data_IF_525583009719
#
_entry.id   IF_525583009719
#
_cell.length_a   1.000
_cell.length_b   1.000
_cell.length_c   1.000
_cell.angle_alpha   90.00
_cell.angle_beta   90.00
_cell.angle_gamma   90.00
#
_symmetry.space_group_name_H-M   'P 1'
#
loop_
_entity.id
_entity.type
_entity.pdbx_description
1 polymer ?
#
# COMPACT_ATOMS: atom_id res chain seq x y z
N UNK A 1 -15.41 -23.93 -64.68
CA UNK A 1 -16.45 -25.02 -63.12
C UNK A 1 -16.23 -25.44 -62.26
N UNK A 2 -15.27 -26.35 -62.17
CA UNK A 2 -14.91 -27.13 -60.95
C UNK A 2 -13.59 -26.75 -60.05
N UNK A 3 -12.96 -25.48 -60.43
CA UNK A 3 -12.04 -25.36 -59.46
C UNK A 3 -12.65 -23.72 -58.74
N UNK A 4 -13.72 -23.14 -58.95
CA UNK A 4 -14.51 -22.23 -58.25
C UNK A 4 -15.13 -23.06 -56.45
N UNK A 5 -16.19 -24.14 -56.97
CA UNK A 5 -17.11 -24.98 -55.89
C UNK A 5 -15.63 -25.09 -54.89
N UNK A 6 -14.19 -25.57 -55.46
CA UNK A 6 -13.39 -25.85 -54.37
C UNK A 6 -12.07 -24.89 -53.39
N UNK A 7 -12.56 -23.65 -54.06
CA UNK A 7 -11.99 -22.44 -53.50
C UNK A 7 -13.58 -22.11 -52.53
N UNK A 8 -14.72 -22.33 -52.75
CA UNK A 8 -15.75 -22.22 -51.70
C UNK A 8 -15.39 -22.74 -50.70
N UNK A 9 -15.29 -23.93 -50.80
CA UNK A 9 -15.38 -24.84 -49.66
C UNK A 9 -14.51 -24.84 -48.85
N UNK A 10 -12.78 -24.04 -49.45
CA UNK A 10 -12.47 -24.02 -48.34
C UNK A 10 -12.39 -22.64 -47.68
N UNK A 11 -13.12 -22.23 -47.92
CA UNK A 11 -13.39 -20.60 -47.35
C UNK A 11 -14.39 -20.82 -46.11
N UNK A 12 -15.44 -21.66 -46.86
CA UNK A 12 -16.03 -22.25 -45.25
C UNK A 12 -15.57 -22.81 -44.40
N UNK A 13 -14.61 -23.92 -44.58
CA UNK A 13 -13.62 -24.26 -43.43
C UNK A 13 -13.46 -23.81 -42.44
N UNK A 14 -12.49 -22.63 -43.30
CA UNK A 14 -11.62 -21.48 -42.54
C UNK A 14 -12.56 -20.92 -41.93
N UNK A 15 -13.87 -20.02 -42.12
CA UNK A 15 -14.63 -19.70 -41.19
C UNK A 15 -15.22 -20.39 -40.29
N UNK A 16 -15.42 -21.79 -40.29
CA UNK A 16 -16.30 -22.54 -39.44
C UNK A 16 -15.10 -22.22 -37.69
N UNK A 17 -14.07 -22.87 -38.32
CA UNK A 17 -12.88 -22.78 -37.53
C UNK A 17 -12.29 -21.87 -36.72
N UNK A 18 -12.33 -20.69 -37.78
CA UNK A 18 -12.62 -18.72 -36.67
C UNK A 18 -13.26 -18.82 -35.71
N UNK A 19 -14.44 -19.10 -36.38
CA UNK A 19 -15.79 -19.18 -35.41
C UNK A 19 -15.90 -19.79 -34.21
N UNK A 20 -15.26 -20.89 -34.48
CA UNK A 20 -15.15 -22.40 -33.53
C UNK A 20 -13.92 -21.44 -32.12
N UNK A 21 -12.94 -20.82 -32.57
CA UNK A 21 -12.13 -20.20 -31.94
C UNK A 21 -11.89 -18.94 -30.97
N UNK A 22 -12.96 -18.37 -31.83
CA UNK A 22 -13.76 -17.16 -31.33
C UNK A 22 -14.76 -17.72 -30.12
N UNK A 23 -15.50 -18.70 -30.28
CA UNK A 23 -16.41 -19.06 -29.28
C UNK A 23 -15.85 -19.48 -27.99
N UNK A 24 -14.85 -20.83 -28.30
CA UNK A 24 -14.09 -20.86 -27.11
C UNK A 24 -13.18 -19.72 -26.65
N UNK A 25 -12.83 -18.54 -26.92
CA UNK A 25 -12.28 -17.91 -26.43
C UNK A 25 -13.21 -17.02 -25.60
N UNK A 26 -13.99 -16.38 -26.04
CA UNK A 26 -15.46 -16.14 -25.60
C UNK A 26 -15.62 -16.67 -23.82
N UNK A 27 -15.64 -18.12 -24.07
CA UNK A 27 -16.04 -19.15 -23.07
C UNK A 27 -14.60 -18.96 -22.13
N UNK A 28 -13.40 -18.60 -22.40
CA UNK A 28 -12.23 -19.08 -21.63
C UNK A 28 -12.55 -17.30 -20.80
N UNK A 29 -13.28 -16.62 -20.90
CA UNK A 29 -13.32 -16.11 -19.41
C UNK A 29 -14.00 -16.65 -18.69
N UNK A 30 -13.26 -17.39 -17.96
CA UNK A 30 -13.26 -18.17 -16.56
C UNK A 30 -13.50 -17.31 -15.93
N UNK A 31 -14.30 -17.59 -15.32
CA UNK A 31 -14.43 -17.01 -13.62
C UNK A 31 -13.04 -16.56 -12.82
N UNK A 32 -12.05 -15.34 -13.60
CA UNK A 32 -11.68 -14.64 -12.08
C UNK A 32 -12.43 -14.40 -11.08
N UNK A 33 -12.87 -15.04 -10.32
CA UNK A 33 -13.21 -14.87 -8.67
C UNK A 33 -11.97 -13.99 -8.57
N UNK A 34 -12.89 -12.44 -9.05
CA UNK A 34 -12.34 -11.00 -8.42
C UNK A 34 -12.23 -11.32 -6.52
N UNK A 35 -10.83 -12.17 -6.56
CA UNK A 35 -10.65 -11.92 -5.20
C UNK A 35 -10.83 -10.79 -5.10
N UNK A 36 -11.33 -10.23 -4.08
CA UNK A 36 -11.39 -8.51 -3.31
C UNK A 36 -10.15 -9.03 -2.50
N UNK A 37 -9.48 -7.99 -2.76
CA UNK A 37 -8.12 -8.10 -1.74
C UNK A 37 -8.84 -6.90 -0.67
N UNK A 38 -8.51 -8.16 0.58
CA UNK A 38 -8.77 -7.72 1.91
C UNK A 38 -7.58 -7.28 2.62
N UNK A 39 -7.61 -6.48 3.41
CA UNK A 39 -6.69 -6.84 4.70
C UNK A 39 -5.95 -7.40 4.82
N UNK A 40 -6.64 -8.65 5.17
CA UNK A 40 -5.91 -9.97 5.62
C UNK A 40 -4.76 -10.44 4.64
N UNK A 41 -5.16 -9.90 3.09
CA UNK A 41 -4.10 -10.52 2.13
C UNK A 41 -2.86 -9.76 1.84
N UNK A 42 -2.67 -8.52 2.25
CA UNK A 42 -2.04 -7.52 1.92
C UNK A 42 -1.23 -7.72 2.77
N UNK A 43 -0.09 -7.50 2.32
CA UNK A 43 1.51 -7.34 2.93
C UNK A 43 1.79 -6.36 4.46
N UNK A 44 2.11 -6.72 5.34
CA UNK A 44 2.11 -6.83 6.62
C UNK A 44 3.28 -5.92 7.25
N UNK A 45 4.17 -5.68 7.37
CA UNK A 45 4.98 -5.28 7.35
C UNK A 45 5.70 -4.56 6.49
N UNK A 46 6.22 -3.39 6.74
CA UNK A 46 6.96 -2.55 5.93
C UNK A 46 8.24 -1.74 6.36
N UNK A 47 9.57 -1.50 5.68
CA UNK A 47 10.32 -0.68 6.56
C UNK A 47 10.09 0.42 5.06
N UNK A 48 10.73 1.65 5.14
CA UNK A 48 10.24 3.10 4.26
C UNK A 48 11.48 4.37 5.03
N UNK A 49 11.66 5.26 4.18
CA UNK A 49 12.19 6.30 4.37
C UNK A 49 11.10 7.17 4.30
N UNK A 50 11.29 7.67 5.42
CA UNK A 50 10.43 9.36 6.24
C UNK A 50 11.54 10.49 5.65
N UNK A 51 11.27 11.36 4.28
CA UNK A 51 11.85 12.59 3.57
C UNK A 51 13.34 11.70 3.76
N UNK A 52 14.43 12.39 3.85
CA UNK A 52 15.58 11.62 3.72
C UNK A 52 16.26 11.17 4.96
N UNK A 53 15.64 11.23 6.10
CA UNK A 53 16.32 11.28 7.00
C UNK A 53 15.81 10.34 8.35
N UNK A 54 14.30 10.63 8.12
CA UNK A 54 13.85 9.45 8.57
C UNK A 54 13.57 7.76 8.00
N UNK A 55 13.79 6.88 9.38
CA UNK A 55 13.83 5.72 8.80
C UNK A 55 12.67 4.95 9.71
N UNK A 56 11.84 4.24 9.21
CA UNK A 56 10.32 3.33 9.79
C UNK A 56 10.43 2.29 9.31
N UNK A 57 9.63 1.34 10.56
CA UNK A 57 9.47 0.06 10.64
C UNK A 57 7.75 0.53 10.46
N UNK A 58 6.67 -0.04 10.17
CA UNK A 58 5.80 -0.59 11.14
C UNK A 58 5.02 -1.72 10.38
N UNK A 59 4.09 -1.95 11.26
CA UNK A 59 3.10 -3.79 11.60
C UNK A 59 1.95 -3.55 11.39
N UNK A 60 1.39 -3.73 10.52
CA UNK A 60 -0.27 -3.90 10.06
C UNK A 60 -1.17 -5.02 10.67
N UNK A 61 -2.12 -4.52 11.46
CA UNK A 61 -2.72 -5.33 12.54
C UNK A 61 -4.30 -5.11 11.75
N UNK A 62 -4.66 -6.15 10.59
CA UNK A 62 -5.68 -6.12 10.08
C UNK A 62 -7.26 -5.95 11.06
N UNK A 63 -8.01 -5.12 11.33
CA UNK A 63 -9.02 -5.45 11.74
C UNK A 63 -10.30 -5.83 11.28
N UNK A 64 -10.87 -5.39 9.85
CA UNK A 64 -11.87 -5.90 8.91
C UNK A 64 -11.15 -5.75 7.20
N UNK A 65 -11.88 -6.35 6.80
CA UNK A 65 -12.03 -6.42 5.23
C UNK A 65 -11.46 -4.98 4.41
N UNK A 66 -11.79 -4.14 4.88
CA UNK A 66 -11.00 -2.39 4.90
C UNK A 66 -10.39 -1.73 5.45
N UNK A 67 -10.37 -2.58 6.99
CA UNK A 67 -9.69 -1.42 7.88
C UNK A 67 -8.23 -2.31 8.43
N UNK A 68 -7.40 -1.72 8.75
CA UNK A 68 -6.24 -1.66 9.74
C UNK A 68 -5.82 -0.94 10.65
N UNK A 69 -5.28 -1.42 12.29
CA UNK A 69 -3.93 -0.27 12.93
C UNK A 69 -2.56 -0.84 12.68
N UNK A 70 -1.97 0.34 12.71
CA UNK A 70 -0.81 0.86 11.97
C UNK A 70 0.01 0.94 13.86
N UNK A 71 0.84 0.11 13.87
CA UNK A 71 1.93 0.43 14.81
C UNK A 71 3.52 0.37 14.17
N UNK A 72 3.39 1.72 14.25
CA UNK A 72 5.03 2.34 13.77
C UNK A 72 6.16 2.38 15.14
N UNK A 73 7.28 2.06 14.63
CA UNK A 73 8.74 2.25 15.29
C UNK A 73 9.77 3.08 14.44
N UNK A 74 10.63 3.58 14.66
CA UNK A 74 11.49 3.93 13.85
C UNK A 74 12.68 5.61 14.34
N UNK A 75 13.31 5.80 13.77
CA UNK A 75 14.46 7.13 13.88
C UNK A 75 14.30 8.01 13.21
N UNK A 76 14.80 9.00 13.51
CA UNK A 76 14.97 10.51 12.60
C UNK A 76 16.36 10.94 13.39
N UNK A 77 17.16 10.64 11.79
CA UNK A 77 18.96 11.21 11.72
C UNK A 77 18.75 12.36 12.16
N UNK A 78 18.44 13.09 13.26
CA UNK A 78 18.60 14.61 13.77
C UNK A 78 20.21 14.17 14.56
N UNK A 79 20.46 15.95 14.75
CA UNK A 79 21.76 15.57 16.02
C UNK A 79 20.93 16.51 17.19
N UNK A 80 20.63 15.28 18.24
CA UNK A 80 20.92 13.99 18.24
C UNK A 80 19.74 13.51 17.77
N UNK A 81 20.11 11.63 17.14
CA UNK A 81 19.24 10.74 16.78
C UNK A 81 18.14 10.77 17.66
N UNK A 82 16.56 10.98 17.00
CA UNK A 82 15.56 11.08 17.74
C UNK A 82 14.09 9.63 17.46
N UNK A 83 14.15 8.67 18.56
CA UNK A 83 13.38 7.80 18.54
C UNK A 83 11.78 8.49 17.89
N UNK A 84 11.11 7.62 17.28
CA UNK A 84 9.97 7.88 16.46
C UNK A 84 8.88 6.65 17.19
N UNK A 85 7.74 7.07 17.49
CA UNK A 85 6.80 6.10 17.53
C UNK A 85 5.34 6.58 17.08
N UNK A 86 4.25 5.56 16.35
CA UNK A 86 3.13 6.05 16.16
C UNK A 86 2.36 5.26 16.39
N UNK A 87 0.99 5.60 16.13
CA UNK A 87 0.06 4.35 15.88
C UNK A 87 -1.14 4.67 15.24
N UNK A 88 -1.12 4.38 14.12
CA UNK A 88 -2.83 4.62 12.84
C UNK A 88 -3.60 3.66 12.84
N UNK A 89 -4.99 4.52 12.11
CA UNK A 89 -5.69 3.63 11.76
C UNK A 89 -5.54 3.90 9.88
N UNK A 90 -5.66 2.89 9.51
CA UNK A 90 -5.84 2.74 8.18
C UNK A 90 -7.42 2.22 7.90
N UNK A 91 -7.59 2.73 6.61
CA UNK A 91 -8.71 2.56 5.71
C UNK A 91 -8.65 2.69 4.23
N UNK A 92 -9.08 1.28 3.27
CA UNK A 92 -9.21 2.00 2.02
C UNK A 92 -9.16 0.35 1.43
N UNK A 93 -9.33 0.13 0.39
CA UNK A 93 -8.52 -1.00 -0.72
C UNK A 93 -7.74 -1.43 -1.16
N UNK A 94 -7.54 -2.16 -2.24
CA UNK A 94 -6.60 -2.81 -3.18
C UNK A 94 -5.60 -2.15 -3.10
N UNK A 95 -5.02 -1.07 -3.08
CA UNK A 95 -3.45 -0.47 -3.23
C UNK A 95 -3.58 0.84 -2.59
N UNK A 96 -4.69 1.40 -2.32
CA UNK A 96 -4.74 2.94 -1.94
C UNK A 96 -5.61 3.02 -0.69
N UNK A 97 -5.24 3.63 0.42
CA UNK A 97 -5.36 3.81 1.55
C UNK A 97 -5.26 4.88 2.43
N UNK A 98 -6.65 5.54 3.37
CA UNK A 98 -6.21 6.58 3.95
C UNK A 98 -5.26 6.33 5.50
N UNK A 99 -4.45 6.93 6.12
CA UNK A 99 -3.80 6.95 7.22
C UNK A 99 -4.66 8.06 8.38
N UNK A 100 -4.81 7.85 9.78
CA UNK A 100 -5.16 9.15 10.65
C UNK A 100 -4.15 8.04 11.85
N UNK A 101 -3.18 8.93 12.39
CA UNK A 101 -2.23 8.64 13.21
C UNK A 101 -2.28 9.50 14.15
N UNK A 102 -1.67 8.86 15.48
CA UNK A 102 -1.07 9.87 16.78
C UNK A 102 0.30 9.11 17.06
N UNK A 103 1.30 9.97 16.96
CA UNK A 103 2.84 9.19 17.52
C UNK A 103 3.12 10.33 18.43
N UNK A 104 4.56 10.07 18.76
CA UNK A 104 5.15 10.80 19.95
C UNK A 104 6.89 10.51 19.62
N UNK A 105 7.91 12.11 19.03
CA UNK A 105 8.88 12.23 18.73
C UNK A 105 9.44 12.09 20.59
N UNK A 106 10.33 10.72 20.42
CA UNK A 106 10.93 10.63 21.83
C UNK A 106 12.38 11.39 22.00
N UNK A 107 12.35 12.63 22.26
CA UNK A 107 13.78 13.65 22.28
C UNK A 107 14.01 13.47 23.72
N UNK A 108 15.62 12.91 23.98
CA UNK A 108 15.88 13.19 25.41
C UNK A 108 16.83 14.60 25.53
N UNK A 109 15.59 15.59 25.73
CA UNK A 109 16.28 16.73 26.63
C UNK A 109 15.83 16.95 27.90
N UNK A 110 16.65 15.81 28.26
CA UNK A 110 17.01 16.36 29.97
C UNK A 110 17.73 17.23 30.37
N UNK A 111 17.68 18.28 30.22
CA UNK A 111 17.77 19.65 31.46
C UNK A 111 17.11 19.83 32.78
N UNK A 112 15.70 19.97 32.38
CA UNK A 112 14.67 19.76 33.67
C UNK A 112 13.35 19.21 33.74
N UNK A 113 13.68 18.14 35.01
CA UNK A 113 12.52 17.85 35.62
C UNK A 113 10.92 17.85 34.82
N UNK A 114 10.88 16.70 33.89
CA UNK A 114 9.63 15.82 33.77
C UNK A 114 9.59 15.07 32.62
N UNK A 115 10.12 13.43 33.26
CA UNK A 115 9.67 12.41 32.43
C UNK A 115 8.81 12.12 31.27
N UNK A 116 8.04 13.21 30.23
CA UNK A 116 7.33 12.96 29.28
C UNK A 116 7.43 12.68 27.76
N UNK A 117 6.74 12.69 26.76
CA UNK A 117 7.26 12.22 25.43
C UNK A 117 7.20 13.98 24.68
N UNK A 118 8.18 14.60 24.62
CA UNK A 118 8.29 15.58 24.31
C UNK A 118 7.97 16.08 22.99
N UNK A 119 7.27 15.40 22.15
CA UNK A 119 6.35 15.96 21.11
C UNK A 119 4.85 15.15 20.61
N UNK A 120 3.79 15.36 21.09
CA UNK A 120 2.52 14.90 20.06
C UNK A 120 2.69 14.96 18.77
N UNK A 121 2.40 14.33 17.83
CA UNK A 121 1.96 14.48 16.72
C UNK A 121 0.88 14.22 16.11
N UNK A 122 0.23 14.68 15.07
CA UNK A 122 -1.17 14.11 14.49
C UNK A 122 -0.79 13.71 13.09
N UNK A 123 -0.88 12.91 12.09
CA UNK A 123 -0.69 12.42 11.17
C UNK A 123 -2.14 11.84 10.00
N UNK A 124 -2.07 12.77 9.07
CA UNK A 124 -3.34 12.75 8.37
C UNK A 124 -2.39 12.13 6.94
N UNK A 125 -2.67 10.77 5.97
CA UNK A 125 -1.43 10.48 5.13
C UNK A 125 -2.28 9.24 3.97
N UNK A 126 -2.21 9.38 2.88
CA UNK A 126 -2.00 8.33 1.76
C UNK A 126 -1.62 7.58 1.58
N UNK A 127 -1.46 6.33 1.37
CA UNK A 127 -0.85 5.17 1.20
C UNK A 127 -1.06 4.34 -0.18
N UNK A 128 -0.31 4.30 -1.07
CA UNK A 128 -0.30 3.36 -2.12
C UNK A 128 0.48 1.69 -1.77
N UNK A 129 0.11 0.66 -1.77
CA UNK A 129 0.90 -0.06 -1.55
C UNK A 129 0.53 -1.27 -2.81
N UNK A 130 2.09 -1.24 -3.46
CA UNK A 130 1.57 -2.39 -4.82
C UNK A 130 2.13 -3.96 -4.44
N UNK A 131 1.20 -4.54 -5.60
CA UNK A 131 1.47 -6.18 -4.77
C UNK A 131 2.98 -6.96 -4.52
N UNK A 132 3.94 -5.84 -5.14
CA UNK A 132 5.23 -6.44 -5.37
C UNK A 132 5.88 -5.89 -4.10
N UNK A 133 5.35 -4.97 -3.31
CA UNK A 133 5.88 -4.28 -2.46
C UNK A 133 6.38 -2.99 -1.78
N UNK A 134 6.28 -2.74 -3.31
CA UNK A 134 6.90 -1.20 -3.25
C UNK A 134 5.77 -0.16 -2.49
N UNK A 135 5.90 0.76 -1.88
CA UNK A 135 5.40 1.68 -0.44
C UNK A 135 5.50 2.90 -0.93
N UNK A 136 4.51 3.43 -1.16
CA UNK A 136 4.24 5.70 -1.34
C UNK A 136 3.90 5.89 -0.18
N UNK A 137 4.01 7.02 0.71
CA UNK A 137 3.36 7.35 1.38
C UNK A 137 3.46 9.08 0.97
N UNK A 138 2.49 9.88 1.16
CA UNK A 138 1.78 10.59 1.27
C UNK A 138 1.29 11.02 2.76
N UNK A 139 2.03 12.44 3.58
CA UNK A 139 1.31 12.85 4.71
C UNK A 139 1.82 14.01 5.47
N UNK A 140 0.68 14.91 5.98
CA UNK A 140 0.95 15.49 6.75
C UNK A 140 1.43 15.36 7.80
N UNK A 141 2.28 15.96 9.03
CA UNK A 141 2.46 15.93 10.62
C UNK A 141 1.61 16.94 10.81
N UNK A 142 1.11 17.20 11.91
CA UNK A 142 1.16 18.48 12.68
C UNK A 142 1.05 18.06 14.34
N UNK A 143 1.97 19.15 14.58
CA UNK A 143 1.82 18.89 16.03
C UNK A 143 1.40 20.16 16.78
N UNK A 144 0.73 20.97 17.63
CA UNK A 144 0.01 21.77 18.41
C UNK A 144 0.75 22.81 18.51
N UNK A 145 2.26 22.67 18.60
CA UNK A 145 2.75 23.70 19.28
C UNK A 145 4.09 24.01 18.53
N UNK A 146 4.20 23.39 17.60
CA UNK A 146 5.48 23.38 16.52
C UNK A 146 5.34 23.81 15.15
N UNK A 147 4.21 22.48 14.57
CA UNK A 147 4.75 23.02 13.16
C UNK A 147 3.29 22.07 12.35
N UNK A 148 3.56 22.91 11.07
CA UNK A 148 3.00 21.71 10.00
C UNK A 148 4.16 21.42 8.91
N UNK A 149 4.14 19.95 8.98
CA UNK A 149 4.80 19.63 7.84
C UNK A 149 4.44 18.60 6.67
N UNK A 150 4.22 18.84 5.50
CA UNK A 150 4.00 17.55 4.64
C UNK A 150 5.75 16.53 4.27
N UNK A 151 5.41 15.40 4.39
CA UNK A 151 6.14 14.69 4.07
C UNK A 151 5.31 13.45 3.05
N UNK A 152 6.98 13.13 2.51
CA UNK A 152 6.99 11.75 1.43
C UNK A 152 7.60 10.62 1.65
N UNK A 153 7.33 9.64 1.67
CA UNK A 153 7.70 8.14 1.78
C UNK A 153 7.81 7.24 0.69
N UNK A 154 8.50 6.52 1.06
CA UNK A 154 9.21 5.45 0.21
C UNK A 154 9.65 4.20 0.98
N UNK A 155 9.33 3.15 0.41
CA UNK A 155 9.87 1.84 0.61
C UNK A 155 9.48 0.66 0.28
N UNK A 156 9.58 0.00 1.24
CA UNK A 156 8.90 -1.18 0.97
C UNK A 156 8.31 -2.38 1.97
N UNK A 157 6.80 -3.32 1.29
CA UNK A 157 6.33 -3.91 2.49
C UNK A 157 6.64 -5.61 1.90
N UNK A 158 6.03 -5.89 3.05
CA UNK A 158 6.38 -7.63 2.66
C UNK A 158 5.62 -8.47 3.33
N UNK A 159 5.19 -9.51 3.47
CA UNK A 159 4.42 -10.42 4.52
C UNK A 159 5.53 -11.35 4.93
N UNK A 160 4.97 -12.04 6.10
CA UNK A 160 5.83 -13.30 6.84
C UNK A 160 4.95 -14.38 6.10
N UNK A 161 5.88 -15.59 5.52
CA UNK A 161 4.87 -16.24 5.10
C UNK A 161 5.26 -17.40 6.20
#
# INVERSE_FOLDING_TARGET
>A
MKMLVLLMGIWILALTDIAGQVEARNNTNVNKEVFEETMFTIQKNAVYNEDLLGFAYERLIPLSNKNALILKGGFIIWDPVIPVVESAFMTGGKKNFLELGVGALIADTNTDEEGGFDFVTFRLGYRYQAPKGFLLKASVIHSPDNFILPLISLGYSFGLN
#
